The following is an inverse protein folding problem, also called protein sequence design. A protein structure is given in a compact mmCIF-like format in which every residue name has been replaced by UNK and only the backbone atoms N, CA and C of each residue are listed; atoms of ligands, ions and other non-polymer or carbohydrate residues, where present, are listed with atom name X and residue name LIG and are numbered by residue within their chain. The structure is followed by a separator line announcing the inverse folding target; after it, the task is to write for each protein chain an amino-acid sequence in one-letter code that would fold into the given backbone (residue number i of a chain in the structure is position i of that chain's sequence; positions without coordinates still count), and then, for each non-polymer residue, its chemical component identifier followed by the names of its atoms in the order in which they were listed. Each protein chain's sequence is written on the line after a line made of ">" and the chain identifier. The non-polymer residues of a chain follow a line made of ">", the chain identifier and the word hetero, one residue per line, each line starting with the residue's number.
data_IF_188772635601
#
_entry.id   IF_188772635601
#
_cell.length_a   1.000
_cell.length_b   1.000
_cell.length_c   1.000
_cell.angle_alpha   90.00
_cell.angle_beta   90.00
_cell.angle_gamma   90.00
#
_symmetry.space_group_name_H-M   'P 1'
#
loop_
_entity.id
_entity.type
_entity.pdbx_description
1 polymer ?
#
# COMPACT_ATOMS: atom_id res chain seq x y z
N UNK A 1 19.89 -7.71 6.38
CA UNK A 1 18.65 -9.07 6.76
C UNK A 1 17.14 -8.73 6.17
N UNK A 2 16.55 -9.66 5.40
CA UNK A 2 15.15 -9.05 4.59
C UNK A 2 14.61 -8.29 5.08
N UNK A 3 13.94 -7.85 6.80
CA UNK A 3 13.67 -7.17 7.09
C UNK A 3 14.13 -5.77 6.88
N UNK A 4 15.28 -5.07 6.85
CA UNK A 4 15.97 -3.71 6.54
C UNK A 4 15.75 -3.82 4.95
N UNK A 5 14.91 -4.57 3.82
CA UNK A 5 15.24 -4.22 2.78
C UNK A 5 13.44 -4.22 2.49
N UNK A 6 12.35 -4.40 3.89
CA UNK A 6 11.37 -4.33 3.75
C UNK A 6 10.73 -2.87 3.67
N UNK A 7 9.86 -2.37 2.42
CA UNK A 7 8.89 -1.11 2.26
C UNK A 7 8.46 -0.97 3.60
N UNK A 8 8.76 -0.30 4.31
CA UNK A 8 7.51 0.48 5.20
C UNK A 8 5.95 0.36 5.37
N UNK A 9 5.68 0.35 4.12
CA UNK A 9 4.51 0.45 3.37
C UNK A 9 3.84 -1.07 3.64
N UNK A 10 4.54 -2.05 3.60
CA UNK A 10 4.52 -3.59 3.49
C UNK A 10 4.09 -4.26 5.23
N UNK A 11 4.94 -3.66 6.52
CA UNK A 11 4.80 -3.64 7.37
C UNK A 11 3.85 -3.04 8.03
N UNK A 12 3.69 -1.57 7.68
CA UNK A 12 2.27 -1.00 7.98
C UNK A 12 0.58 -2.00 7.38
N UNK A 13 1.13 -1.98 6.17
CA UNK A 13 -0.04 -2.93 5.71
C UNK A 13 -0.84 -4.41 6.58
N UNK A 14 0.29 -5.41 6.83
CA UNK A 14 0.61 -6.26 7.95
C UNK A 14 -0.18 -5.92 9.20
N UNK A 15 0.54 -5.14 9.96
CA UNK A 15 -0.09 -4.59 11.05
C UNK A 15 -1.48 -3.90 10.98
N UNK A 16 -2.11 -3.14 10.15
CA UNK A 16 -3.22 -2.57 10.33
C UNK A 16 -4.33 -3.65 9.89
N UNK A 17 -3.59 -4.31 8.64
CA UNK A 17 -4.76 -5.76 8.77
C UNK A 17 -4.85 -6.28 9.86
N UNK A 18 -4.33 -6.96 10.49
CA UNK A 18 -4.15 -7.77 11.99
C UNK A 18 -4.87 -6.80 12.58
N UNK A 19 -5.15 -5.74 12.87
CA UNK A 19 -5.46 -4.08 13.54
C UNK A 19 -7.13 -4.04 13.10
N UNK A 20 -7.48 -4.19 12.12
CA UNK A 20 -8.66 -4.01 11.60
C UNK A 20 -9.56 -5.26 11.61
N UNK A 21 -9.13 -6.50 11.99
CA UNK A 21 -9.47 -8.03 12.20
C UNK A 21 -9.88 -7.88 14.02
N UNK A 22 -9.03 -7.46 14.63
CA UNK A 22 -9.19 -6.99 16.12
C UNK A 22 -10.35 -6.55 16.10
N UNK A 23 -10.46 -5.20 15.66
CA UNK A 23 -11.48 -4.30 15.95
C UNK A 23 -12.74 -4.95 15.28
N UNK A 24 -12.98 -5.66 14.04
CA UNK A 24 -14.16 -6.36 14.00
C UNK A 24 -14.28 -7.23 14.46
N UNK A 25 -13.77 -7.93 15.39
CA UNK A 25 -13.65 -8.70 16.64
C UNK A 25 -13.27 -10.19 15.97
N UNK A 26 -12.86 -10.36 15.19
CA UNK A 26 -12.42 -11.47 14.17
C UNK A 26 -11.32 -12.18 14.41
N UNK A 27 -11.48 -13.73 15.25
CA UNK A 27 -10.00 -13.76 15.25
C UNK A 27 -9.10 -14.62 13.83
N UNK A 28 -8.46 -13.90 13.70
CA UNK A 28 -7.31 -14.03 12.26
C UNK A 28 -7.15 -15.49 12.27
N UNK A 29 -6.60 -16.86 13.39
CA UNK A 29 -6.46 -17.93 13.39
C UNK A 29 -7.66 -18.64 12.83
N UNK A 30 -8.82 -18.28 12.42
CA UNK A 30 -10.03 -18.74 12.22
C UNK A 30 -10.09 -18.63 10.67
N UNK A 31 -9.20 -17.82 10.10
CA UNK A 31 -9.30 -17.12 8.52
C UNK A 31 -8.77 -18.02 7.96
N UNK A 32 -7.69 -18.82 8.49
CA UNK A 32 -6.92 -19.72 7.73
C UNK A 32 -7.49 -20.88 6.86
N UNK A 33 -6.96 -20.53 5.61
CA UNK A 33 -7.68 -21.14 5.01
C UNK A 33 -9.07 -20.96 4.24
N UNK A 34 -9.33 -19.64 4.81
CA UNK A 34 -10.84 -19.33 4.18
C UNK A 34 -10.06 -18.79 2.74
N UNK A 35 -11.94 -18.55 2.02
CA UNK A 35 -11.62 -18.07 1.26
C UNK A 35 -12.04 -16.14 1.63
N UNK A 36 -11.21 -15.10 2.32
CA UNK A 36 -11.03 -13.92 2.83
C UNK A 36 -10.50 -13.26 1.41
N UNK A 37 -10.47 -12.69 0.97
CA UNK A 37 -10.01 -11.86 0.22
C UNK A 37 -9.00 -10.47 0.51
N UNK A 38 -8.04 -10.03 -0.25
CA UNK A 38 -7.40 -8.86 -0.02
C UNK A 38 -7.16 -7.93 -0.87
N UNK A 39 -7.58 -7.16 -0.82
CA UNK A 39 -7.69 -5.75 -2.15
C UNK A 39 -7.05 -4.46 -1.59
N UNK A 40 -5.78 -4.20 -1.70
CA UNK A 40 -5.36 -2.76 -1.63
C UNK A 40 -4.69 -1.82 -2.46
N UNK A 41 -5.04 -0.87 -2.07
CA UNK A 41 -4.18 0.51 -3.30
C UNK A 41 -2.87 0.49 -2.60
N UNK A 42 -1.98 0.31 -3.79
CA UNK A 42 -0.36 0.61 -3.66
C UNK A 42 0.05 1.44 -4.79
N UNK A 43 0.56 2.58 -4.62
CA UNK A 43 1.18 3.32 -5.99
C UNK A 43 2.45 3.64 -5.89
N UNK A 44 3.17 4.01 -4.72
CA UNK A 44 4.36 4.99 -4.54
C UNK A 44 5.24 3.69 -4.00
N UNK A 45 6.75 3.74 -4.91
CA UNK A 45 7.81 3.02 -4.41
C UNK A 45 9.06 3.89 -4.25
N UNK A 46 8.54 4.53 -3.83
CA UNK A 46 9.79 5.72 -2.79
C UNK A 46 10.95 4.63 -2.64
N UNK A 47 10.74 3.61 -1.47
CA UNK A 47 11.70 2.86 -1.02
C UNK A 47 12.49 1.76 -2.01
N UNK A 48 12.08 1.99 -3.19
CA UNK A 48 13.13 0.88 -4.14
C UNK A 48 13.96 1.97 -4.63
N UNK A 49 13.70 3.37 -4.96
CA UNK A 49 14.66 3.92 -5.36
C UNK A 49 15.85 4.27 -4.13
N UNK A 50 15.39 4.50 -2.84
CA UNK A 50 16.57 4.68 -1.53
C UNK A 50 17.36 3.14 -1.50
N UNK A 51 16.66 2.07 -1.72
CA UNK A 51 17.31 0.66 -1.84
C UNK A 51 18.08 1.01 -2.86
N UNK A 52 17.98 1.59 -4.14
CA UNK A 52 18.77 1.15 -5.70
C UNK A 52 19.94 2.13 -5.37
N UNK A 53 19.91 3.80 -5.04
CA UNK A 53 20.48 4.10 -4.84
C UNK A 53 21.27 3.96 -3.32
N UNK A 54 21.33 3.56 -2.51
CA UNK A 54 22.30 2.77 -1.42
C UNK A 54 23.13 1.14 -1.78
N UNK A 55 22.33 0.82 -2.71
CA UNK A 55 22.96 -0.56 -3.46
C UNK A 55 24.19 -0.25 -4.72
N UNK A 56 24.21 0.53 -4.93
CA UNK A 56 25.80 1.17 -5.93
C UNK A 56 27.11 0.55 -5.19
N UNK A 57 27.06 -0.15 -4.46
CA UNK A 57 27.94 -0.72 -3.66
C UNK A 57 27.61 -2.22 -3.06
N UNK A 58 26.47 -3.06 -3.47
CA UNK A 58 26.15 -4.51 -2.67
C UNK A 58 26.06 -5.33 -3.82
N UNK A 59 26.27 -6.42 -3.10
CA UNK A 59 26.00 -8.07 -3.67
C UNK A 59 24.88 -8.53 -4.11
N UNK A 60 24.96 -9.45 -4.95
CA UNK A 60 23.67 -9.40 -5.53
C UNK A 60 22.33 -9.96 -5.02
N UNK A 61 22.88 -10.79 -3.55
CA UNK A 61 22.00 -11.14 -3.02
C UNK A 61 20.97 -10.52 -2.11
N UNK A 62 21.74 -9.15 -2.39
CA UNK A 62 20.70 -7.74 -1.59
C UNK A 62 19.50 -7.36 -2.86
N UNK A 63 19.85 -7.70 -4.22
CA UNK A 63 18.78 -7.64 -5.35
C UNK A 63 17.57 -8.36 -5.36
N UNK A 64 17.42 -9.66 -4.45
CA UNK A 64 16.41 -11.06 -4.48
C UNK A 64 15.81 -10.25 -3.29
N UNK A 65 15.46 -9.86 -2.16
CA UNK A 65 14.81 -9.39 -1.01
C UNK A 65 14.93 -7.95 -1.46
N UNK A 66 15.72 -6.75 -2.24
CA UNK A 66 14.76 -5.56 -2.53
C UNK A 66 13.68 -5.66 -3.64
N UNK A 67 13.93 -6.83 -4.32
CA UNK A 67 12.65 -7.15 -5.36
C UNK A 67 11.60 -7.46 -4.80
N UNK A 68 11.68 -8.40 -3.45
CA UNK A 68 10.26 -8.99 -2.53
C UNK A 68 10.01 -7.67 -1.80
N UNK A 69 11.00 -7.01 -1.36
CA UNK A 69 10.83 -6.15 -0.37
C UNK A 69 9.90 -5.00 -0.60
N UNK A 70 9.96 -4.40 -2.25
CA UNK A 70 9.46 -3.16 -2.73
C UNK A 70 8.54 -3.64 -3.56
N UNK A 71 8.28 -4.98 -4.02
CA UNK A 71 6.84 -5.28 -5.04
C UNK A 71 5.60 -5.09 -4.09
N UNK A 72 4.97 -4.46 -5.25
CA UNK A 72 3.29 -4.30 -4.51
C UNK A 72 2.85 -5.29 -4.57
N UNK A 73 3.08 -6.70 -5.33
CA UNK A 73 2.20 -7.38 -5.44
C UNK A 73 3.05 -8.39 -4.13
N UNK A 74 4.06 -8.55 -3.75
CA UNK A 74 4.40 -9.20 -2.55
C UNK A 74 4.02 -8.26 -1.20
N UNK A 75 3.80 -7.15 -1.09
CA UNK A 75 2.71 -6.37 -0.19
C UNK A 75 1.53 -7.31 0.47
N UNK A 76 0.67 -7.16 -0.95
CA UNK A 76 -0.40 -8.26 -0.60
C UNK A 76 -0.48 -9.28 -0.47
N UNK A 77 0.24 -9.91 -1.33
CA UNK A 77 1.07 -11.86 -0.95
C UNK A 77 0.99 -11.77 0.50
N UNK A 78 2.11 -10.98 1.26
CA UNK A 78 2.25 -11.15 2.41
C UNK A 78 1.35 -11.01 3.12
N UNK A 79 0.06 -10.03 3.29
CA UNK A 79 -1.11 -10.45 4.24
C UNK A 79 -1.50 -11.51 4.03
N UNK A 80 -2.08 -11.53 2.57
CA UNK A 80 -2.89 -12.75 2.58
C UNK A 80 -1.56 -14.35 3.19
N UNK A 81 -0.82 -14.27 2.87
CA UNK A 81 0.15 -15.45 3.39
C UNK A 81 0.38 -15.51 4.81
N UNK A 82 0.57 -14.60 5.22
CA UNK A 82 0.88 -14.24 7.13
C UNK A 82 -0.63 -14.97 7.57
N UNK A 83 -1.71 -14.28 7.30
CA UNK A 83 -3.26 -14.65 7.82
C UNK A 83 -3.68 -15.73 7.29
N UNK A 84 -2.90 -16.83 6.05
CA UNK A 84 -3.38 -17.59 5.77
C UNK A 84 -4.64 -17.63 4.95
N UNK A 85 -5.15 -16.63 3.83
CA UNK A 85 -5.95 -16.47 3.67
C UNK A 85 -5.99 -16.81 2.31
N UNK A 86 -6.59 -17.52 1.07
CA UNK A 86 -6.98 -18.33 0.23
C UNK A 86 -7.74 -17.57 -0.90
N UNK A 87 -8.35 -16.47 -0.72
CA UNK A 87 -8.99 -15.42 -1.36
C UNK A 87 -8.44 -14.57 -2.27
N UNK A 88 -8.81 -13.71 -2.89
CA UNK A 88 -8.25 -12.86 -4.38
C UNK A 88 -6.82 -12.22 -3.40
N UNK A 89 -5.65 -11.56 -4.02
CA UNK A 89 -4.79 -11.39 -3.54
C UNK A 89 -4.41 -10.03 -4.30
N UNK A 90 -4.82 -8.56 -4.42
CA UNK A 90 -5.12 -8.00 -5.53
C UNK A 90 -4.54 -6.78 -5.30
N UNK A 91 -3.42 -6.35 -5.63
CA UNK A 91 -2.96 -4.95 -5.55
C UNK A 91 -3.35 -3.86 -6.63
N UNK A 92 -4.01 -2.77 -5.96
CA UNK A 92 -4.56 -1.90 -7.00
C UNK A 92 -3.85 -0.81 -7.51
N UNK A 93 -3.35 -0.21 -8.49
CA UNK A 93 -2.75 1.36 -8.73
C UNK A 93 -3.39 1.96 -9.90
N UNK A 94 -4.23 3.20 -9.65
CA UNK A 94 -5.48 3.82 -10.07
C UNK A 94 -5.14 5.37 -9.45
N UNK A 95 -3.95 5.63 -8.95
CA UNK A 95 -3.13 6.65 -8.38
C UNK A 95 -3.74 7.34 -6.99
N UNK A 96 -4.31 8.35 -7.19
CA UNK A 96 -5.19 8.74 -5.82
C UNK A 96 -6.63 8.02 -5.67
N UNK A 97 -6.87 7.45 -6.69
CA UNK A 97 -8.27 6.56 -6.45
C UNK A 97 -7.98 5.23 -6.01
N UNK A 98 -6.55 4.32 -5.42
CA UNK A 98 -6.79 3.30 -5.78
C UNK A 98 -7.03 2.82 -4.53
N UNK A 99 -7.22 3.60 -3.69
CA UNK A 99 -7.91 2.67 -1.96
C UNK A 99 -9.41 2.56 -2.35
N UNK A 100 -10.04 3.52 -2.71
CA UNK A 100 -11.73 3.45 -2.72
C UNK A 100 -11.72 2.54 -4.13
N UNK A 101 -10.77 2.18 -5.03
CA UNK A 101 -11.13 1.45 -6.64
C UNK A 101 -10.77 -0.37 -5.73
N UNK A 102 -9.80 -0.22 -4.64
CA UNK A 102 -9.51 -1.27 -4.41
C UNK A 102 -10.99 -2.15 -3.25
N UNK A 103 -11.56 -0.81 -2.79
CA UNK A 103 -12.69 -1.08 -2.29
C UNK A 103 -13.83 -1.03 -2.63
N UNK A 104 -13.85 -1.02 -3.78
CA UNK A 104 -15.42 -1.17 -4.81
C UNK A 104 -14.83 -2.42 -5.33
N UNK A 105 -13.73 -3.03 -5.59
CA UNK A 105 -13.21 -4.56 -6.11
C UNK A 105 -13.54 -5.20 -5.39
N UNK A 106 -13.39 -5.42 -4.04
CA UNK A 106 -13.63 -6.13 -2.52
C UNK A 106 -15.16 -6.36 -2.79
N UNK A 107 -15.85 -5.25 -2.47
CA UNK A 107 -17.48 -5.62 -2.63
C UNK A 107 -17.77 -6.38 -3.85
N UNK A 108 -17.46 -5.55 -5.01
CA UNK A 108 -17.78 -6.80 -6.16
C UNK A 108 -17.49 -8.26 -6.18
N UNK A 109 -16.23 -8.27 -5.38
CA UNK A 109 -15.59 -9.97 -5.37
C UNK A 109 -16.23 -10.60 -4.12
N UNK A 110 -17.26 -9.79 -3.29
CA UNK A 110 -17.72 -10.51 -2.25
C UNK A 110 -19.51 -10.79 -3.20
N UNK A 111 -19.77 -9.86 -3.29
CA UNK A 111 -21.07 -10.05 -3.94
C UNK A 111 -20.73 -10.89 -5.48
N UNK A 112 -20.22 -11.31 -6.16
CA UNK A 112 -19.71 -12.57 -7.03
C UNK A 112 -19.64 -13.74 -6.35
N UNK A 113 -19.58 -13.91 -4.75
CA UNK A 113 -19.04 -15.50 -4.20
C UNK A 113 -17.32 -15.62 -4.22
N UNK A 114 -16.79 -14.76 -5.14
CA UNK A 114 -15.70 -14.93 -5.17
C UNK A 114 -14.53 -14.93 -3.72
N UNK A 115 -15.01 -14.27 -2.75
CA UNK A 115 -14.62 -14.16 -1.45
C UNK A 115 -15.80 -14.40 -0.33
N UNK A 116 -15.42 -14.61 0.51
CA UNK A 116 -16.45 -14.81 2.30
C UNK A 116 -16.58 -13.86 2.85
N UNK A 117 -15.18 -12.81 3.08
CA UNK A 117 -14.43 -11.66 3.58
C UNK A 117 -13.64 -11.29 2.91
N UNK A 118 -13.49 -9.65 2.81
CA UNK A 118 -12.37 -8.75 2.48
C UNK A 118 -11.85 -7.82 3.16
N UNK A 119 -9.96 -8.30 3.57
CA UNK A 119 -9.48 -7.00 3.52
C UNK A 119 -9.73 -6.10 2.24
N UNK A 120 -10.14 -4.50 2.64
CA UNK A 120 -9.90 -3.44 1.96
C UNK A 120 -9.40 -2.49 2.25
N UNK A 121 -8.65 -1.62 1.64
CA UNK A 121 -7.84 -0.33 2.15
C UNK A 121 -6.41 0.07 0.83
N UNK A 122 -5.81 1.00 1.68
CA UNK A 122 -4.57 1.27 0.79
C UNK A 122 -3.33 1.82 1.93
N UNK A 123 -2.66 2.20 1.62
CA UNK A 123 -1.22 2.55 2.07
C UNK A 123 -0.18 3.72 0.98
N UNK A 124 -0.03 4.52 1.55
CA UNK A 124 1.10 5.23 1.10
C UNK A 124 1.92 6.52 2.38
N UNK A 125 3.20 6.32 1.79
CA UNK A 125 4.13 6.48 2.52
C UNK A 125 5.15 7.56 1.27
N UNK A 126 5.50 8.91 2.29
CA UNK A 126 6.68 9.79 1.91
C UNK A 126 7.95 9.69 1.93
N UNK A 127 8.46 8.71 1.36
CA UNK A 127 9.85 8.49 2.05
C UNK A 127 10.97 9.24 1.24
N UNK A 128 10.90 9.70 -0.05
CA UNK A 128 11.82 10.52 -0.99
C UNK A 128 11.03 11.88 -1.57
N UNK A 129 11.88 12.82 -1.27
CA UNK A 129 11.61 14.34 -1.53
C UNK A 129 11.62 14.50 -3.10
N UNK A 130 12.24 13.11 -4.16
CA UNK A 130 11.95 13.45 -5.43
C UNK A 130 10.90 13.48 -6.65
N UNK A 131 9.52 12.52 -5.45
CA UNK A 131 8.38 12.63 -5.77
C UNK A 131 7.20 14.42 -5.56
N UNK A 132 8.24 14.84 -4.62
CA UNK A 132 7.37 16.23 -4.15
C UNK A 132 7.94 17.41 -4.82
N UNK A 133 9.28 17.16 -5.32
CA UNK A 133 9.80 18.17 -6.48
C UNK A 133 9.34 18.29 -7.67
N UNK A 134 9.13 16.95 -8.02
CA UNK A 134 8.12 16.72 -9.70
C UNK A 134 6.82 17.42 -9.25
N UNK A 135 6.27 17.20 -8.43
CA UNK A 135 4.79 17.38 -8.09
C UNK A 135 4.50 19.00 -8.06
N UNK A 136 5.28 19.60 -7.26
CA UNK A 136 5.95 21.32 -7.03
C UNK A 136 5.77 21.78 -8.46
N UNK A 137 7.02 21.74 -9.11
CA UNK A 137 7.46 22.17 -10.57
C UNK A 137 6.27 21.89 -11.43
N UNK A 138 5.40 20.86 -11.56
CA UNK A 138 4.26 20.59 -12.14
C UNK A 138 2.76 21.80 -11.65
N UNK A 139 3.13 22.13 -10.33
CA UNK A 139 2.55 23.02 -10.34
C UNK A 139 1.08 22.68 -9.42
N UNK A 140 1.28 21.47 -8.77
CA UNK A 140 0.25 20.70 -8.39
C UNK A 140 -0.11 20.54 -6.51
N UNK A 141 1.39 21.37 -6.25
CA UNK A 141 1.58 21.49 -4.49
C UNK A 141 1.38 23.21 -4.49
N UNK A 142 0.11 23.05 -2.95
CA UNK A 142 -0.05 24.02 -3.12
C UNK A 142 1.12 24.68 -2.15
N UNK A 143 2.19 26.28 -2.63
CA UNK A 143 3.32 26.64 -2.02
C UNK A 143 3.06 26.65 -0.45
N UNK A 144 2.27 27.27 -0.19
CA UNK A 144 2.03 27.16 1.46
C UNK A 144 1.47 26.48 2.40
N UNK A 145 1.60 25.13 1.90
CA UNK A 145 1.47 23.93 2.68
C UNK A 145 -0.04 23.84 3.29
N UNK A 146 -1.55 24.11 2.40
CA UNK A 146 -2.60 24.01 2.95
C UNK A 146 -3.56 23.14 1.44
N UNK A 147 -4.23 22.46 2.01
CA UNK A 147 -5.48 22.12 0.70
C UNK A 147 -6.48 23.27 1.19
N UNK A 148 -7.04 24.43 0.14
CA UNK A 148 -8.45 25.12 0.94
C UNK A 148 -9.01 24.09 0.06
N UNK A 149 -9.38 23.17 0.47
CA UNK A 149 -10.80 22.66 -0.32
C UNK A 149 -12.31 23.82 -0.36
N UNK A 150 -12.17 23.86 -1.64
CA UNK A 150 -13.73 24.53 -2.10
C UNK A 150 -13.21 26.33 -1.73
N UNK A 151 -11.87 26.94 -1.57
CA UNK A 151 -12.06 28.37 -1.07
C UNK A 151 -11.23 28.60 -2.64
N UNK A 152 -11.78 30.36 -2.89
CA UNK A 152 -11.45 30.71 -3.95
C UNK A 152 -9.42 31.48 -4.12
N UNK A 153 -9.41 31.17 -3.13
CA UNK A 153 -7.52 31.28 -2.91
C UNK A 153 -6.73 29.81 -2.95
N UNK A 154 -7.48 28.60 -3.53
CA UNK A 154 -6.98 27.15 -4.09
C UNK A 154 -6.16 27.47 -4.63
N UNK A 155 -4.58 26.82 -4.60
CA UNK A 155 -3.88 26.74 -5.87
C UNK A 155 -3.17 25.55 -5.25
N UNK A 156 -3.38 24.23 -5.10
CA UNK A 156 -3.04 22.75 -4.76
C UNK A 156 -3.52 22.45 -3.98
N UNK A 157 -2.83 20.97 -3.88
CA UNK A 157 -3.10 20.13 -2.94
C UNK A 157 -1.42 20.08 -1.83
N UNK A 158 -1.97 19.57 -0.84
CA UNK A 158 -0.82 19.05 0.00
C UNK A 158 -0.93 17.05 -0.05
N UNK A 159 0.44 16.84 -0.34
CA UNK A 159 0.73 15.09 0.09
C UNK A 159 0.62 15.03 1.76
N UNK A 160 -0.25 13.65 1.60
CA UNK A 160 -0.33 13.12 3.15
C UNK A 160 0.55 11.80 3.05
N UNK A 161 0.23 11.03 4.25
CA UNK A 161 0.50 10.02 4.60
C UNK A 161 -0.47 9.17 5.29
N UNK A 162 -0.71 7.88 4.77
CA UNK A 162 -2.11 7.18 5.19
C UNK A 162 -2.47 5.24 4.83
#
# INVERSE_FOLDING_TARGET
>A
SEALEMDPQQRLMLETSWQALEDAGIDPDRLKGSRTGVYAGISTNDYRGVILEASDTAEPTSSLYAVSGTSYNTAIGRVAFALGLQGPAIAVDTACSSSLVAMHQAVAGLQRGEADLALAGGVHAILSGRLLELRANAGMLAPDGRCKTFDAAANGYVRGEG
#
